data_IF_952166534158
#
_entry.id   IF_952166534158
#
_cell.length_a   1.000
_cell.length_b   1.000
_cell.length_c   1.000
_cell.angle_alpha   90.00
_cell.angle_beta   90.00
_cell.angle_gamma   90.00
#
_symmetry.space_group_name_H-M   'P 1'
#
loop_
_entity.id
_entity.type
_entity.pdbx_description
1 polymer ?
#
# COMPACT_ATOMS: atom_id res chain seq x y z
N UNK A 1 -17.15 18.94 -30.31
CA UNK A 1 -17.06 18.49 -29.05
C UNK A 1 -17.09 20.05 -27.88
N UNK A 2 -18.26 20.15 -27.62
CA UNK A 2 -18.79 21.95 -27.34
C UNK A 2 -17.26 21.93 -26.00
N UNK A 3 -16.98 23.20 -25.83
CA UNK A 3 -16.07 23.72 -24.64
C UNK A 3 -16.49 23.28 -23.28
N UNK A 4 -17.41 23.91 -23.24
CA UNK A 4 -18.61 23.65 -22.12
C UNK A 4 -18.09 22.28 -21.67
N UNK A 5 -18.24 21.20 -22.68
CA UNK A 5 -18.37 19.68 -22.26
C UNK A 5 -17.33 19.29 -21.85
N UNK A 6 -15.91 19.85 -22.49
CA UNK A 6 -15.05 19.59 -22.08
C UNK A 6 -14.33 20.16 -20.74
N UNK A 7 -14.72 21.52 -20.23
CA UNK A 7 -14.66 22.24 -19.38
C UNK A 7 -14.99 21.41 -18.18
N UNK A 8 -16.49 20.72 -17.79
CA UNK A 8 -17.14 19.88 -17.34
C UNK A 8 -16.48 18.74 -17.15
N UNK A 9 -16.15 17.93 -17.81
CA UNK A 9 -15.28 16.81 -17.51
C UNK A 9 -13.51 17.01 -17.27
N UNK A 10 -13.10 18.07 -17.39
CA UNK A 10 -11.68 18.77 -16.39
C UNK A 10 -11.98 18.48 -15.37
N UNK A 11 -13.06 19.67 -14.77
CA UNK A 11 -13.69 19.60 -13.62
C UNK A 11 -14.01 18.60 -12.63
N UNK A 12 -14.51 17.72 -13.44
CA UNK A 12 -15.29 16.24 -12.75
C UNK A 12 -13.80 15.38 -12.47
N UNK A 13 -13.22 14.89 -13.81
CA UNK A 13 -11.85 14.88 -13.18
C UNK A 13 -10.41 15.09 -12.14
N UNK A 14 -10.56 16.58 -12.23
CA UNK A 14 -9.48 16.92 -10.92
C UNK A 14 -10.06 17.34 -9.57
N UNK A 15 -11.45 16.90 -9.67
CA UNK A 15 -12.45 16.67 -8.28
C UNK A 15 -12.33 15.35 -7.94
N UNK A 16 -12.29 14.28 -8.59
CA UNK A 16 -12.45 13.03 -8.36
C UNK A 16 -10.65 12.77 -8.05
N UNK A 17 -10.22 13.06 -8.97
CA UNK A 17 -8.56 13.11 -8.56
C UNK A 17 -8.17 13.88 -6.86
N UNK A 18 -8.87 14.82 -6.59
CA UNK A 18 -8.10 15.54 -5.38
C UNK A 18 -8.76 14.53 -4.07
N UNK A 19 -10.23 14.43 -4.73
CA UNK A 19 -10.68 13.25 -3.84
C UNK A 19 -9.99 12.01 -3.32
N UNK A 20 -9.56 11.09 -4.50
CA UNK A 20 -8.81 9.74 -4.73
C UNK A 20 -7.43 9.97 -4.11
N UNK A 21 -6.63 11.54 -3.89
CA UNK A 21 -5.53 11.50 -3.45
C UNK A 21 -6.04 11.65 -1.77
N UNK A 22 -6.80 12.15 -1.95
CA UNK A 22 -7.72 12.58 -0.07
C UNK A 22 -7.54 11.33 0.50
N UNK A 23 -8.09 10.51 0.42
CA UNK A 23 -8.35 9.21 0.62
C UNK A 23 -7.67 7.81 0.75
N UNK A 24 -6.28 8.25 -0.60
CA UNK A 24 -5.09 7.75 -0.23
C UNK A 24 -4.56 8.03 0.72
N UNK A 25 -3.98 9.79 1.07
CA UNK A 25 -3.12 10.03 2.25
C UNK A 25 -4.05 9.96 3.37
N UNK A 26 -5.23 9.72 3.58
CA UNK A 26 -6.08 9.19 4.98
C UNK A 26 -5.66 7.50 4.94
N UNK A 27 -5.78 6.86 4.14
CA UNK A 27 -5.33 5.36 4.77
C UNK A 27 -4.18 5.25 5.11
N UNK A 28 -2.92 5.86 3.62
CA UNK A 28 -1.34 6.13 4.36
C UNK A 28 -1.04 6.30 5.13
N UNK A 29 -1.43 7.60 5.99
CA UNK A 29 -1.30 8.19 7.36
C UNK A 29 -1.90 7.05 8.60
N UNK A 30 -2.59 6.49 8.29
CA UNK A 30 -3.44 6.13 9.58
C UNK A 30 -2.55 4.50 9.56
N UNK A 31 -1.84 3.94 8.98
CA UNK A 31 -0.68 3.72 9.85
C UNK A 31 0.16 3.95 10.60
N UNK A 32 1.08 5.05 10.44
CA UNK A 32 1.98 5.32 11.39
C UNK A 32 1.13 6.12 12.70
N UNK A 33 0.13 6.47 12.27
CA UNK A 33 -1.21 7.60 13.55
C UNK A 33 -1.20 6.27 14.55
N UNK A 34 -1.35 4.89 13.98
CA UNK A 34 -1.80 3.60 14.63
C UNK A 34 -0.64 3.33 14.97
N UNK A 35 0.67 3.16 14.88
CA UNK A 35 1.24 2.78 15.57
C UNK A 35 2.47 3.96 16.71
N UNK A 36 2.28 4.85 16.30
CA UNK A 36 2.16 6.02 17.27
C UNK A 36 1.54 6.29 18.62
N UNK A 37 -0.25 5.95 18.32
CA UNK A 37 -0.86 5.84 18.92
C UNK A 37 -0.67 4.63 20.09
N UNK A 38 -0.29 3.20 19.54
CA UNK A 38 -0.40 1.73 20.05
C UNK A 38 0.79 2.18 21.27
N UNK A 39 2.04 2.92 20.74
CA UNK A 39 3.27 3.84 21.57
C UNK A 39 3.18 4.08 22.35
N UNK A 40 2.38 5.31 22.63
CA UNK A 40 1.67 6.66 23.19
C UNK A 40 1.39 6.13 24.63
N UNK A 41 0.31 4.69 24.14
CA UNK A 41 -1.21 3.99 24.83
C UNK A 41 -0.09 3.34 26.23
N UNK A 42 0.99 2.52 25.08
CA UNK A 42 1.79 1.59 25.76
C UNK A 42 2.69 1.97 27.39
N UNK A 43 2.93 3.43 27.34
CA UNK A 43 3.43 4.31 28.11
C UNK A 43 4.98 4.20 27.72
N UNK A 44 4.97 4.16 26.44
CA UNK A 44 6.56 5.30 25.67
C UNK A 44 5.88 6.16 25.03
N UNK A 45 4.91 6.94 25.64
CA UNK A 45 4.86 8.51 25.42
C UNK A 45 6.17 9.42 25.99
N UNK A 46 6.57 8.92 26.71
CA UNK A 46 7.89 9.24 27.67
C UNK A 46 9.25 9.41 27.01
N UNK A 47 9.02 8.05 26.64
CA UNK A 47 10.28 7.74 25.77
C UNK A 47 10.87 8.78 24.54
N UNK A 48 9.01 8.54 24.01
CA UNK A 48 9.27 8.93 22.83
C UNK A 48 9.49 10.82 22.56
N UNK A 49 8.91 11.51 23.72
CA UNK A 49 9.47 13.24 24.06
C UNK A 49 11.21 13.28 24.13
N UNK A 50 11.51 12.21 24.86
CA UNK A 50 12.99 12.54 25.43
C UNK A 50 14.06 12.36 24.51
N UNK A 51 13.81 10.97 23.39
CA UNK A 51 14.82 10.24 22.61
C UNK A 51 13.81 10.14 21.06
N UNK A 52 13.85 10.42 20.56
CA UNK A 52 13.33 10.39 19.03
C UNK A 52 14.43 9.19 18.00
N UNK A 53 15.96 8.81 18.99
CA UNK A 53 16.33 7.55 18.11
C UNK A 53 15.83 6.20 18.25
N UNK A 54 15.19 6.12 19.60
CA UNK A 54 14.07 5.20 19.46
C UNK A 54 12.87 4.72 18.78
N UNK A 55 12.52 5.49 17.69
CA UNK A 55 11.18 5.36 16.96
C UNK A 55 11.72 5.02 15.92
N UNK A 56 12.93 4.98 15.08
CA UNK A 56 13.59 4.01 14.13
C UNK A 56 13.69 2.42 14.68
N UNK A 57 13.94 2.29 15.58
CA UNK A 57 14.04 0.94 16.48
C UNK A 57 12.72 0.25 16.79
N UNK A 58 11.62 1.25 16.70
CA UNK A 58 10.18 0.54 16.93
C UNK A 58 9.72 0.46 15.71
N UNK A 59 9.93 1.44 14.77
CA UNK A 59 9.49 0.77 13.44
C UNK A 59 9.92 0.17 12.36
N UNK A 60 11.19 -1.08 12.61
CA UNK A 60 11.66 -2.11 12.94
C UNK A 60 11.15 -3.18 13.49
N UNK A 61 10.58 -2.88 14.49
CA UNK A 61 9.66 -3.78 15.43
C UNK A 61 8.60 -4.79 14.88
N UNK A 62 8.72 -6.03 14.83
CA UNK A 62 7.87 -7.29 13.77
C UNK A 62 5.86 -7.28 14.83
N UNK A 63 6.30 -6.92 16.05
CA UNK A 63 5.26 -6.91 17.15
C UNK A 63 4.25 -5.38 16.57
N UNK A 64 5.10 -4.64 16.79
CA UNK A 64 4.70 -3.22 16.54
C UNK A 64 3.89 -3.24 14.84
N UNK A 65 4.69 -3.91 14.12
CA UNK A 65 4.19 -4.00 12.72
C UNK A 65 2.94 -4.31 12.52
N UNK A 66 2.81 -5.77 13.14
CA UNK A 66 2.27 -6.61 13.05
C UNK A 66 0.51 -5.97 13.56
N UNK A 67 0.11 -4.94 15.01
CA UNK A 67 -0.59 -4.80 15.50
C UNK A 67 -0.94 -3.12 14.59
N UNK A 68 -0.06 -2.93 14.28
CA UNK A 68 -0.24 -1.12 13.89
C UNK A 68 -1.25 -1.91 12.42
N UNK A 69 -0.52 -2.54 11.31
CA UNK A 69 -1.11 -2.75 10.25
C UNK A 69 -2.36 -3.17 10.72
N UNK A 70 -2.50 -4.60 11.45
CA UNK A 70 -3.84 -4.90 11.77
C UNK A 70 -4.97 -4.11 12.41
N UNK A 71 -4.64 -3.14 13.08
CA UNK A 71 -5.62 -1.86 13.43
C UNK A 71 -5.89 -1.05 12.53
N UNK A 72 -5.08 -0.87 11.40
CA UNK A 72 -5.04 0.32 10.47
C UNK A 72 -6.13 -0.66 9.37
N UNK A 73 -6.11 -1.52 9.10
CA UNK A 73 -7.07 -2.50 8.47
C UNK A 73 -8.05 -2.13 9.01
N UNK A 74 -8.74 -2.93 10.27
CA UNK A 74 -9.66 -2.85 10.77
C UNK A 74 -10.22 -1.26 10.88
N UNK A 75 -9.84 -0.43 11.41
CA UNK A 75 -9.97 0.66 11.64
C UNK A 75 -10.32 1.41 10.47
N UNK A 76 -10.22 1.13 9.05
CA UNK A 76 -10.31 2.32 8.23
C UNK A 76 -12.00 1.24 6.66
N UNK A 77 -11.77 -0.19 7.36
CA UNK A 77 -12.82 -0.84 6.84
C UNK A 77 -13.97 -0.04 6.58
N UNK A 78 -14.41 0.64 7.77
CA UNK A 78 -15.75 1.08 7.40
C UNK A 78 -15.48 2.44 6.65
N UNK A 79 -14.59 3.18 6.45
CA UNK A 79 -14.84 3.95 5.25
C UNK A 79 -14.44 3.37 3.54
N UNK A 80 -14.58 2.84 3.48
CA UNK A 80 -14.35 1.94 1.90
C UNK A 80 -16.01 2.04 1.49
N UNK A 81 -16.96 2.05 2.51
CA UNK A 81 -17.98 2.69 1.96
C UNK A 81 -18.60 3.77 1.32
N UNK A 82 -17.98 4.71 2.47
CA UNK A 82 -18.21 6.31 2.28
C UNK A 82 -16.80 6.87 0.54
N UNK A 83 -15.89 6.29 0.90
CA UNK A 83 -14.56 6.06 -0.14
C UNK A 83 -15.40 6.01 -1.35
N UNK A 84 -16.16 5.03 -1.85
CA UNK A 84 -16.55 4.09 -2.67
C UNK A 84 -17.43 4.65 -3.20
N UNK A 85 -18.48 5.17 -2.20
CA UNK A 85 -20.19 6.02 -2.42
C UNK A 85 -20.68 4.96 -2.45
N UNK A 86 -20.93 3.67 -1.87
CA UNK A 86 -21.68 2.82 -2.23
C UNK A 86 -23.07 2.75 -1.04
N UNK A 87 -23.75 2.38 -1.08
CA UNK A 87 -25.10 1.94 -0.41
C UNK A 87 -24.88 1.08 0.89
N UNK A 88 -24.49 0.30 0.30
CA UNK A 88 -24.47 -1.13 0.86
C UNK A 88 -22.93 -2.03 0.96
N UNK A 89 -23.38 -3.34 1.84
CA UNK A 89 -21.46 -4.53 1.33
C UNK A 89 -21.89 -4.72 0.20
N UNK A 90 -22.64 -5.12 -0.61
CA UNK A 90 -22.99 -6.07 -2.02
C UNK A 90 -22.37 -5.00 -3.01
N UNK A 91 -22.35 -3.64 -2.77
CA UNK A 91 -21.93 -2.43 -3.52
C UNK A 91 -20.29 -2.14 -3.77
N UNK A 92 -19.80 -2.48 -2.40
CA UNK A 92 -18.82 -2.09 -1.69
C UNK A 92 -17.99 -3.79 -2.71
N UNK A 93 -18.37 -4.55 -2.45
CA UNK A 93 -17.49 -5.96 -3.02
C UNK A 93 -17.00 -5.59 -4.63
N UNK A 94 -18.32 -5.53 -5.13
CA UNK A 94 -18.66 -5.06 -6.53
C UNK A 94 -17.73 -3.93 -7.27
N UNK A 95 -17.72 -3.11 -6.02
CA UNK A 95 -17.00 -2.07 -6.74
C UNK A 95 -15.17 -1.95 -6.35
N UNK A 96 -14.75 -3.31 -5.67
CA UNK A 96 -13.53 -3.30 -5.51
C UNK A 96 -13.36 -4.63 -6.25
N UNK A 97 -14.05 -5.00 -6.97
CA UNK A 97 -13.87 -6.15 -7.63
C UNK A 97 -13.70 -7.64 -7.13
N UNK A 98 -14.43 -7.71 -6.09
CA UNK A 98 -13.97 -9.07 -5.14
C UNK A 98 -14.71 -10.02 -5.60
N UNK A 99 -13.69 -11.23 -6.68
CA UNK A 99 -14.64 -12.33 -7.55
C UNK A 99 -14.04 -12.90 -6.95
N UNK A 100 -14.50 -14.31 -7.61
CA UNK A 100 -13.76 -15.55 -7.53
C UNK A 100 -13.09 -15.87 -8.47
N UNK A 101 -11.71 -16.22 -8.29
CA UNK A 101 -10.92 -15.72 -9.55
C UNK A 101 -10.33 -17.01 -10.25
N UNK A 102 -10.55 -17.52 -11.70
CA UNK A 102 -10.00 -18.86 -12.34
C UNK A 102 -8.74 -18.94 -11.73
N UNK A 103 -9.03 -20.82 -11.95
CA UNK A 103 -7.63 -20.81 -11.68
C UNK A 103 -6.52 -20.64 -12.26
N UNK A 104 -6.73 -20.74 -13.68
CA UNK A 104 -6.18 -20.23 -14.35
C UNK A 104 -5.24 -18.89 -14.58
N UNK A 105 -5.88 -17.98 -14.69
CA UNK A 105 -5.45 -16.68 -14.20
C UNK A 105 -4.32 -16.68 -12.93
N UNK A 106 -5.20 -16.99 -12.26
CA UNK A 106 -4.16 -17.22 -10.64
C UNK A 106 -3.00 -17.57 -10.62
N UNK A 107 -3.07 -19.15 -11.26
CA UNK A 107 -1.73 -19.62 -11.73
C UNK A 107 -0.34 -18.80 -13.02
N UNK A 108 -0.79 -17.98 -13.74
CA UNK A 108 -0.70 -16.50 -14.91
C UNK A 108 0.33 -15.66 -13.87
N UNK A 109 -0.82 -14.91 -12.81
CA UNK A 109 -0.08 -13.78 -12.02
C UNK A 109 1.34 -14.42 -10.75
N UNK A 110 0.63 -15.86 -10.10
CA UNK A 110 1.59 -16.12 -9.41
C UNK A 110 3.39 -16.63 -10.60
N UNK A 111 2.93 -16.74 -11.43
CA UNK A 111 4.31 -17.02 -12.48
C UNK A 111 4.70 -15.72 -13.01
N UNK A 112 4.12 -15.03 -13.44
CA UNK A 112 4.63 -13.49 -13.70
C UNK A 112 5.00 -12.75 -12.62
N UNK A 113 4.42 -13.08 -11.28
CA UNK A 113 5.19 -12.49 -10.00
C UNK A 113 6.20 -13.07 -9.75
N UNK A 114 6.25 -14.42 -9.89
CA UNK A 114 7.61 -15.35 -9.37
C UNK A 114 8.81 -15.17 -10.57
N UNK A 115 8.62 -14.78 -11.59
CA UNK A 115 9.12 -14.59 -12.72
C UNK A 115 9.99 -13.10 -12.35
N UNK A 116 9.26 -11.85 -12.28
CA UNK A 116 9.49 -10.44 -11.91
C UNK A 116 10.54 -10.49 -10.81
N UNK A 117 10.17 -11.26 -9.54
CA UNK A 117 11.15 -11.29 -8.33
C UNK A 117 11.93 -12.04 -8.95
N UNK A 118 12.58 -12.98 -9.08
CA UNK A 118 13.69 -13.73 -9.71
C UNK A 118 14.58 -12.67 -10.80
N UNK A 119 13.83 -12.09 -11.48
CA UNK A 119 14.42 -10.81 -12.51
C UNK A 119 15.04 -9.78 -11.78
N UNK A 120 14.04 -9.79 -10.44
CA UNK A 120 14.66 -8.57 -9.99
C UNK A 120 15.92 -8.68 -9.27
N UNK A 121 15.92 -10.11 -8.35
CA UNK A 121 17.41 -10.62 -7.25
C UNK A 121 18.23 -10.58 -8.25
N UNK A 122 17.93 -11.15 -9.97
CA UNK A 122 18.97 -11.05 -10.61
C UNK A 122 20.07 -9.61 -11.11
N UNK A 123 18.83 -8.66 -11.45
CA UNK A 123 19.22 -7.30 -11.49
C UNK A 123 19.77 -6.47 -10.52
N UNK A 124 19.03 -6.95 -9.11
CA UNK A 124 20.54 -6.15 -8.06
C UNK A 124 21.47 -6.74 -7.35
N UNK A 125 21.44 -8.32 -7.48
CA UNK A 125 22.56 -9.05 -7.30
C UNK A 125 23.59 -8.52 -8.46
N UNK A 126 23.71 -8.41 -9.89
CA UNK A 126 24.54 -7.78 -10.44
C UNK A 126 25.11 -6.11 -10.74
N UNK A 127 23.44 -5.30 -10.07
CA UNK A 127 23.64 -3.97 -9.90
C UNK A 127 24.45 -3.85 -8.58
N UNK A 128 24.77 -4.79 -7.95
CA UNK A 128 25.73 -4.85 -6.66
C UNK A 128 24.77 -3.81 -5.19
N UNK A 129 23.41 -3.86 -5.92
CA UNK A 129 22.04 -3.23 -4.83
C UNK A 129 22.28 -3.98 -3.61
N UNK A 130 22.92 -2.56 -2.43
CA UNK A 130 22.81 -3.48 -0.95
C UNK A 130 21.29 -3.42 -0.07
N UNK A 131 21.47 -4.07 0.31
CA UNK A 131 20.26 -4.64 1.57
C UNK A 131 20.20 -3.16 2.35
N UNK A 132 18.56 -2.46 2.25
CA UNK A 132 18.31 -1.30 2.96
C UNK A 132 18.57 -1.62 4.49
N UNK A 133 18.66 -0.29 5.22
CA UNK A 133 19.40 -0.54 6.74
C UNK A 133 18.41 -0.61 7.23
N UNK A 134 16.68 -0.55 6.53
CA UNK A 134 15.68 -0.72 7.54
C UNK A 134 15.42 -2.16 7.61
N UNK A 135 15.88 -2.69 6.32
CA UNK A 135 16.00 -4.21 6.33
C UNK A 135 16.70 -5.25 7.53
N UNK A 136 17.63 -4.57 7.50
CA UNK A 136 18.35 -5.44 8.41
C UNK A 136 18.06 -5.04 9.40
N UNK A 137 17.65 -4.03 9.79
CA UNK A 137 17.48 -3.96 11.57
C UNK A 137 16.04 -4.87 11.88
N UNK A 138 14.83 -4.92 10.63
CA UNK A 138 14.02 -5.69 10.66
C UNK A 138 14.55 -7.39 11.14
N UNK A 139 15.35 -7.41 10.76
CA UNK A 139 15.77 -8.69 10.57
C UNK A 139 16.64 -9.20 12.04
N UNK A 140 17.55 -7.66 12.53
CA UNK A 140 18.32 -8.25 13.90
C UNK A 140 16.73 -8.18 14.96
N UNK A 141 15.74 -7.74 14.53
CA UNK A 141 14.58 -7.84 15.80
C UNK A 141 14.28 -9.16 15.53
N UNK A 142 14.15 -9.77 14.39
CA UNK A 142 12.90 -10.75 14.10
C UNK A 142 14.04 -12.27 14.55
N UNK A 143 14.06 -12.07 15.47
CA UNK A 143 15.42 -13.86 17.22
C UNK A 143 14.21 -14.36 17.14
N UNK A 144 12.87 -14.19 17.66
CA UNK A 144 11.70 -15.13 18.06
C UNK A 144 10.61 -15.55 16.65
N UNK A 145 10.60 -17.06 17.35
CA UNK A 145 9.36 -17.83 16.20
C UNK A 145 7.94 -16.89 16.48
N UNK A 146 7.80 -16.18 17.19
CA UNK A 146 6.62 -15.77 17.68
C UNK A 146 6.93 -13.82 16.70
N UNK A 147 8.28 -13.17 16.87
CA UNK A 147 8.12 -12.18 15.81
C UNK A 147 8.21 -12.62 14.57
N UNK A 148 8.76 -13.59 13.92
CA UNK A 148 8.73 -14.13 12.57
C UNK A 148 7.35 -14.56 11.74
N UNK A 149 6.66 -15.14 12.90
CA UNK A 149 4.94 -14.83 12.89
C UNK A 149 4.18 -13.77 12.55
N UNK A 150 4.28 -13.14 13.42
CA UNK A 150 4.09 -11.25 13.17
C UNK A 150 4.31 -10.78 12.35
N UNK A 151 6.08 -10.97 11.77
CA UNK A 151 6.39 -10.25 10.61
C UNK A 151 5.60 -10.64 9.06
N UNK A 152 5.68 -12.24 9.11
CA UNK A 152 5.07 -13.02 8.03
C UNK A 152 3.55 -12.58 7.77
N UNK A 153 2.71 -12.76 8.84
CA UNK A 153 1.37 -12.04 8.82
C UNK A 153 1.31 -10.29 8.75
N UNK A 154 2.29 -9.48 8.92
CA UNK A 154 1.90 -8.34 8.71
C UNK A 154 2.17 -7.88 7.20
N UNK A 155 3.33 -8.66 6.74
CA UNK A 155 4.32 -8.13 5.41
C UNK A 155 3.53 -9.02 4.59
N UNK A 156 3.16 -10.10 4.52
CA UNK A 156 2.97 -11.19 3.72
C UNK A 156 1.17 -11.30 3.21
N UNK A 157 0.22 -11.05 4.54
CA UNK A 157 -1.02 -10.92 4.30
C UNK A 157 -2.00 -9.94 4.50
N UNK A 158 -1.90 -9.20 5.87
CA UNK A 158 -2.42 -7.98 6.09
C UNK A 158 -2.21 -6.95 5.48
N UNK A 159 -0.69 -6.67 5.45
CA UNK A 159 -0.73 -5.13 4.60
C UNK A 159 -1.00 -5.12 2.92
N UNK A 160 -0.31 -5.95 3.00
CA UNK A 160 -0.34 -6.43 1.06
C UNK A 160 -2.42 -6.50 0.63
N UNK A 161 -3.22 -7.27 1.97
CA UNK A 161 -4.31 -6.94 1.15
C UNK A 161 -5.11 -5.62 1.48
N UNK A 162 -4.37 -5.01 2.60
CA UNK A 162 -5.05 -3.88 2.36
C UNK A 162 -4.56 -2.85 1.54
N UNK A 163 -2.97 -3.06 1.14
CA UNK A 163 -2.83 -2.36 -0.13
C UNK A 163 -3.46 -2.81 -1.39
N UNK A 164 -3.89 -3.99 -1.41
CA UNK A 164 -4.36 -3.90 -2.74
C UNK A 164 -5.94 -3.29 -3.00
N UNK A 165 -6.90 -3.36 -1.98
CA UNK A 165 -7.76 -2.87 -1.50
C UNK A 165 -7.81 -1.36 -1.77
N UNK A 166 -6.94 -0.82 -0.93
CA UNK A 166 -6.78 0.70 -0.88
C UNK A 166 -6.35 1.38 -2.14
N UNK A 167 -4.80 0.75 -2.78
CA UNK A 167 -4.60 1.07 -4.32
C UNK A 167 -5.08 0.65 -5.58
N UNK A 168 -5.47 -1.07 -5.49
CA UNK A 168 -6.35 -1.23 -6.84
C UNK A 168 -7.95 -1.62 -6.71
N UNK A 169 -8.19 -1.71 -5.56
CA UNK A 169 -9.55 -1.62 -5.03
C UNK A 169 -9.80 0.13 -5.55
N UNK A 170 -10.10 0.95 -4.51
CA UNK A 170 -10.17 2.64 -4.42
C UNK A 170 -10.14 3.17 -5.55
N UNK A 171 -8.70 3.40 -5.06
CA UNK A 171 -7.87 4.64 -5.92
C UNK A 171 -8.16 4.25 -8.36
N UNK A 172 -8.00 2.96 -8.06
CA UNK A 172 -7.93 2.35 -9.32
C UNK A 172 -9.94 2.66 -9.76
N UNK A 173 -10.87 1.85 -8.94
CA UNK A 173 -12.31 2.25 -9.51
C UNK A 173 -12.66 3.53 -9.67
N UNK A 174 -12.06 4.72 -8.51
CA UNK A 174 -12.47 6.03 -8.58
C UNK A 174 -11.60 6.41 -9.95
N UNK A 175 -10.66 6.15 -10.39
CA UNK A 175 -9.83 6.77 -11.23
C UNK A 175 -10.28 7.01 -12.63
N UNK A 176 -10.19 4.99 -13.21
CA UNK A 176 -10.70 4.70 -14.18
C UNK A 176 -11.79 5.56 -14.74
N UNK A 177 -12.97 5.89 -14.21
CA UNK A 177 -14.17 6.96 -14.45
C UNK A 177 -13.71 7.72 -14.82
N UNK A 178 -12.94 8.55 -14.68
CA UNK A 178 -12.03 9.83 -15.24
C UNK A 178 -12.00 10.21 -16.71
N UNK A 179 -11.59 11.47 -17.13
CA UNK A 179 -10.88 11.19 -18.34
C UNK A 179 -9.63 10.72 -18.39
N UNK A 180 -8.87 10.40 -17.32
CA UNK A 180 -7.46 9.84 -17.01
C UNK A 180 -7.81 7.80 -17.58
N UNK A 181 -8.65 7.30 -17.40
CA UNK A 181 -9.36 6.30 -18.20
C UNK A 181 -8.30 4.68 -17.03
N UNK A 182 -8.06 3.79 -17.76
CA UNK A 182 -7.17 2.74 -17.23
C UNK A 182 -5.94 3.40 -16.97
N UNK A 183 -4.93 4.09 -18.03
CA UNK A 183 -3.49 4.13 -17.71
C UNK A 183 -3.47 5.02 -16.13
N UNK A 184 -4.18 5.71 -16.52
CA UNK A 184 -4.07 7.20 -15.32
C UNK A 184 -4.40 6.28 -13.86
N UNK A 185 -5.36 5.25 -13.95
CA UNK A 185 -5.98 4.51 -12.67
C UNK A 185 -4.59 3.82 -12.35
N UNK A 186 -3.90 3.32 -13.35
CA UNK A 186 -2.52 2.60 -12.75
C UNK A 186 -1.38 2.86 -12.31
N UNK A 187 -1.22 4.54 -13.27
CA UNK A 187 -0.01 5.06 -13.09
C UNK A 187 -0.05 5.88 -11.82
N UNK A 188 -0.87 6.59 -11.72
CA UNK A 188 -1.33 7.53 -10.25
C UNK A 188 -1.30 6.36 -8.94
N UNK A 189 -1.85 6.19 -8.77
CA UNK A 189 -1.82 4.97 -7.63
C UNK A 189 -0.32 4.48 -7.63
N UNK A 190 0.09 3.96 -8.68
CA UNK A 190 1.72 3.05 -8.30
C UNK A 190 2.52 4.09 -7.90
N UNK A 191 2.62 5.39 -8.92
CA UNK A 191 3.32 6.78 -7.99
C UNK A 191 3.26 6.66 -6.47
N UNK A 192 1.98 6.96 -6.30
CA UNK A 192 2.05 6.87 -4.73
C UNK A 192 2.23 6.08 -3.71
N UNK A 193 2.22 4.28 -4.06
CA UNK A 193 2.31 3.71 -3.69
C UNK A 193 3.73 3.76 -3.42
N UNK A 194 4.66 3.98 -4.50
CA UNK A 194 6.27 3.91 -4.30
C UNK A 194 6.87 5.14 -3.46
N UNK A 195 5.76 5.93 -3.82
CA UNK A 195 6.27 7.23 -2.69
C UNK A 195 6.49 6.84 -1.02
N UNK A 196 5.03 6.09 -1.00
CA UNK A 196 4.64 5.26 0.64
C UNK A 196 5.83 4.77 1.22
N UNK A 197 6.92 4.39 0.29
CA UNK A 197 7.42 3.38 0.66
C UNK A 197 8.90 4.17 0.79
N UNK A 198 9.22 5.31 1.84
CA UNK A 198 9.93 5.82 1.87
C UNK A 198 11.01 5.51 2.88
N UNK A 199 11.13 4.46 3.27
CA UNK A 199 11.74 3.70 4.23
C UNK A 199 13.16 3.09 3.13
N UNK A 200 12.86 2.94 1.85
CA UNK A 200 13.63 2.11 0.85
C UNK A 200 14.75 3.83 0.51
N UNK A 201 16.06 3.87 0.42
CA UNK A 201 17.01 5.25 0.44
C UNK A 201 17.43 5.02 -1.29
N UNK A 202 17.49 3.82 -1.85
CA UNK A 202 18.18 3.30 -3.30
C UNK A 202 17.10 3.84 -4.32
N UNK A 203 17.06 4.53 -5.32
CA UNK A 203 16.43 4.60 -6.76
C UNK A 203 16.16 3.51 -7.28
N UNK A 204 17.21 2.20 -7.24
CA UNK A 204 16.92 0.94 -8.09
C UNK A 204 15.71 0.37 -7.19
N UNK A 205 15.29 0.15 -6.12
CA UNK A 205 14.26 -0.27 -5.37
C UNK A 205 12.94 0.32 -5.87
N UNK A 206 13.20 2.08 -5.85
CA UNK A 206 11.87 2.69 -5.64
C UNK A 206 11.51 2.64 -7.43
N UNK A 207 12.33 2.43 -8.89
CA UNK A 207 12.27 1.60 -9.67
C UNK A 207 11.39 0.14 -9.84
N UNK A 208 11.95 -0.28 -9.15
CA UNK A 208 11.48 -1.47 -9.03
C UNK A 208 10.45 -1.40 -8.41
N UNK A 209 9.72 -0.73 -7.23
CA UNK A 209 8.53 -1.28 -6.60
C UNK A 209 7.31 -0.31 -8.07
N UNK A 210 8.00 0.74 -8.53
CA UNK A 210 6.89 1.17 -9.20
C UNK A 210 6.72 0.15 -10.50
N UNK A 211 7.86 -0.18 -11.32
CA UNK A 211 7.24 -1.40 -12.16
C UNK A 211 6.42 -2.45 -11.15
N UNK A 212 6.98 -2.93 -10.31
CA UNK A 212 6.17 -4.16 -9.76
C UNK A 212 4.94 -3.44 -9.75
N UNK A 213 4.12 -2.23 -8.75
CA UNK A 213 2.42 -1.49 -8.89
C UNK A 213 2.36 -1.61 -10.11
N UNK A 214 2.76 -1.29 -11.06
CA UNK A 214 2.36 -0.97 -12.42
C UNK A 214 1.72 -2.25 -12.60
N UNK A 215 2.61 -3.37 -12.54
CA UNK A 215 2.33 -4.79 -12.81
C UNK A 215 1.04 -5.77 -12.26
N UNK A 216 1.48 -4.98 -10.94
CA UNK A 216 -0.18 -5.66 -10.11
C UNK A 216 -1.50 -4.42 -10.60
N UNK A 217 -0.74 -3.59 -11.22
CA UNK A 217 -2.40 -2.64 -11.79
C UNK A 217 -2.74 -3.41 -13.09
N UNK A 218 -2.11 -4.27 -13.87
CA UNK A 218 -2.70 -4.81 -15.38
C UNK A 218 -3.11 -5.83 -15.20
N UNK A 219 -2.72 -6.85 -14.36
CA UNK A 219 -3.50 -8.02 -14.01
C UNK A 219 -5.00 -7.80 -13.49
#
# INVERSE_FOLDING_TARGET
MDDAIKQHVNQSTVESLLYTLYWLAFFSLALPMASYLIIFLSGGGALLLNDLTHLEQLDSNPGLAFISTFFTAVLTLPFLKSTLDAQNKSEVIGRLAIEKVAFFPLIITVLLTAVYVLLEQWLFGFMEVALPDFMLEVKAQTNSLLAKIMLFLAVVFIGPIFEEVVFRGVAFYRLKQTALGAIGAIIIPSIVFTLLHGQYDQVAIFISLFVFSCLMGLI
#
